data_IF_827401267046
#
_entry.id   IF_827401267046
#
_cell.length_a   1.000
_cell.length_b   1.000
_cell.length_c   1.000
_cell.angle_alpha   90.00
_cell.angle_beta   90.00
_cell.angle_gamma   90.00
#
_symmetry.space_group_name_H-M   'P 1'
#
loop_
_entity.id
_entity.type
_entity.pdbx_description
1 polymer ?
#
# COMPACT_ATOMS: atom_id res chain seq x y z
N UNK A 1 -7.61 -9.87 16.16
CA UNK A 1 -7.55 -9.89 14.71
C UNK A 1 -6.86 -8.68 13.90
N UNK A 2 -6.04 -7.89 14.57
CA UNK A 2 -5.34 -6.70 14.18
C UNK A 2 -3.86 -7.60 13.50
N UNK A 3 -3.35 -8.62 14.47
CA UNK A 3 -1.69 -9.38 14.45
C UNK A 3 -1.76 -9.77 12.89
N UNK A 4 -2.51 -11.23 12.52
CA UNK A 4 -2.82 -11.06 11.18
C UNK A 4 -2.95 -10.30 10.06
N UNK A 5 -3.04 -9.29 10.28
CA UNK A 5 -3.32 -8.04 9.40
C UNK A 5 -1.90 -7.48 8.90
N UNK A 6 -1.23 -7.47 10.08
CA UNK A 6 0.00 -6.86 10.16
C UNK A 6 1.11 -6.93 9.54
N UNK A 7 0.99 -8.76 10.27
CA UNK A 7 1.64 -9.55 9.29
C UNK A 7 1.81 -9.47 7.93
N UNK A 8 0.77 -9.79 7.64
CA UNK A 8 0.61 -9.90 5.85
C UNK A 8 1.01 -8.13 5.16
N UNK A 9 0.60 -7.45 5.89
CA UNK A 9 1.17 -6.37 5.12
C UNK A 9 2.64 -6.00 5.41
N UNK A 10 3.32 -6.40 6.37
CA UNK A 10 4.74 -6.57 6.38
C UNK A 10 5.46 -7.36 5.33
N UNK A 11 5.17 -8.81 5.12
CA UNK A 11 5.11 -9.34 3.71
C UNK A 11 5.24 -8.80 2.85
N UNK A 12 3.92 -8.20 2.24
CA UNK A 12 3.94 -7.41 1.27
C UNK A 12 5.08 -6.18 1.62
N UNK A 13 5.27 -5.27 2.07
CA UNK A 13 5.94 -4.47 2.32
C UNK A 13 7.64 -4.83 1.65
N UNK A 14 8.15 -5.83 2.23
CA UNK A 14 9.29 -6.79 2.19
C UNK A 14 9.07 -7.12 0.74
N UNK A 15 8.41 -7.80 0.03
CA UNK A 15 7.74 -8.30 -1.15
C UNK A 15 8.82 -7.51 -1.77
N UNK A 16 7.56 -6.38 -1.86
CA UNK A 16 7.86 -4.93 -2.92
C UNK A 16 9.14 -4.46 -2.91
N UNK A 17 9.86 -4.43 -1.78
CA UNK A 17 11.25 -3.82 -1.44
C UNK A 17 11.98 -4.96 -2.38
N UNK A 18 11.70 -5.92 -2.53
CA UNK A 18 12.79 -7.63 -2.88
C UNK A 18 12.62 -7.35 -4.55
N UNK A 19 11.03 -6.85 -4.70
CA UNK A 19 10.82 -6.96 -6.45
C UNK A 19 11.87 -5.84 -7.57
N UNK A 20 12.12 -4.68 -6.45
CA UNK A 20 12.30 -3.14 -6.93
C UNK A 20 14.04 -3.74 -7.58
N UNK A 21 14.40 -4.40 -6.50
CA UNK A 21 16.11 -4.56 -6.63
C UNK A 21 16.58 -5.99 -7.51
N UNK A 22 15.59 -6.57 -8.46
CA UNK A 22 16.16 -7.93 -8.92
C UNK A 22 14.48 -7.90 -9.81
N UNK A 23 14.60 -7.23 -10.91
CA UNK A 23 13.69 -7.41 -12.21
C UNK A 23 13.45 -8.59 -13.06
N UNK A 24 14.95 -9.59 -12.52
CA UNK A 24 14.90 -11.16 -13.25
C UNK A 24 13.53 -12.21 -12.46
N UNK A 25 13.40 -11.63 -11.47
CA UNK A 25 12.23 -12.58 -10.20
C UNK A 25 10.95 -11.93 -10.67
N UNK A 26 10.37 -11.73 -10.94
CA UNK A 26 9.38 -11.07 -11.17
C UNK A 26 8.38 -12.30 -10.93
N UNK A 27 8.62 -13.31 -12.29
CA UNK A 27 7.30 -14.37 -11.91
C UNK A 27 7.27 -15.06 -10.81
N UNK A 28 8.23 -15.44 -10.27
CA UNK A 28 8.19 -16.03 -8.64
C UNK A 28 7.50 -15.29 -7.57
N UNK A 29 8.10 -13.94 -7.89
CA UNK A 29 7.44 -13.06 -6.58
C UNK A 29 5.92 -13.30 -7.29
N UNK A 30 5.59 -12.88 -8.10
CA UNK A 30 3.80 -13.33 -8.63
C UNK A 30 3.13 -14.49 -8.31
N UNK A 31 3.36 -15.68 -7.93
CA UNK A 31 3.33 -16.56 -8.04
C UNK A 31 3.03 -16.93 -6.29
N UNK A 32 4.48 -16.16 -5.93
CA UNK A 32 4.19 -16.34 -4.09
C UNK A 32 3.37 -15.22 -3.35
N UNK A 33 3.25 -13.93 -3.96
CA UNK A 33 2.28 -13.22 -4.38
C UNK A 33 0.43 -14.25 -3.86
N UNK A 34 0.52 -14.66 -4.90
CA UNK A 34 -0.62 -15.63 -5.64
C UNK A 34 -0.99 -16.38 -3.89
N UNK A 35 0.01 -17.28 -3.82
CA UNK A 35 -0.19 -18.25 -2.97
C UNK A 35 -0.26 -18.11 -1.38
N UNK A 36 0.32 -16.67 -0.89
CA UNK A 36 -0.24 -16.08 0.29
C UNK A 36 -1.33 -15.07 0.16
N UNK A 37 -1.85 -15.00 -0.88
CA UNK A 37 -3.50 -14.01 -0.69
C UNK A 37 -4.43 -15.75 -0.87
N UNK A 38 -3.74 -16.75 -1.47
CA UNK A 38 -4.83 -18.06 -1.29
C UNK A 38 -4.85 -19.24 -0.20
N UNK A 39 -3.85 -18.85 0.69
CA UNK A 39 -3.23 -19.15 1.98
C UNK A 39 -4.61 -18.21 3.11
N UNK A 40 -3.96 -17.12 3.12
CA UNK A 40 -5.03 -15.88 3.86
C UNK A 40 -6.40 -15.92 3.24
N UNK A 41 -6.74 -16.85 2.35
CA UNK A 41 -8.12 -16.85 2.13
C UNK A 41 -8.39 -17.93 2.31
N UNK A 42 -8.03 -19.27 2.34
CA UNK A 42 -8.29 -20.14 3.32
C UNK A 42 -8.54 -20.32 4.60
N UNK A 43 -7.51 -19.27 5.70
CA UNK A 43 -7.21 -19.29 6.91
C UNK A 43 -9.12 -18.30 6.92
N UNK A 44 -9.29 -17.44 6.26
CA UNK A 44 -10.38 -16.70 6.86
C UNK A 44 -11.49 -17.45 6.27
N UNK A 45 -11.71 -18.09 5.37
CA UNK A 45 -13.63 -19.27 5.51
C UNK A 45 -12.83 -20.43 6.60
N UNK A 46 -11.96 -20.63 6.94
CA UNK A 46 -11.86 -21.52 8.49
C UNK A 46 -12.34 -21.45 9.54
N UNK A 47 -12.22 -19.34 9.98
CA UNK A 47 -12.67 -19.21 11.39
C UNK A 47 -13.44 -18.16 10.97
N UNK A 48 -14.22 -18.09 10.02
CA UNK A 48 -15.97 -16.85 10.30
C UNK A 48 -16.68 -17.64 11.41
N UNK A 49 -17.35 -17.07 12.33
CA UNK A 49 -18.50 -16.75 12.83
C UNK A 49 -19.31 -16.57 11.54
N UNK A 50 -20.46 -17.31 11.20
CA UNK A 50 -22.11 -16.73 10.67
C UNK A 50 -22.05 -15.39 11.04
N UNK A 51 -21.39 -14.69 10.02
CA UNK A 51 -22.26 -13.25 9.76
C UNK A 51 -22.25 -13.31 8.20
N UNK A 52 -24.28 -13.01 8.53
CA UNK A 52 -25.10 -13.53 7.19
C UNK A 52 -24.51 -12.67 6.03
N UNK A 53 -24.28 -12.99 4.67
CA UNK A 53 -24.81 -13.10 3.46
C UNK A 53 -24.60 -11.63 3.20
N UNK A 54 -23.54 -11.43 2.76
CA UNK A 54 -23.35 -10.89 1.49
C UNK A 54 -22.15 -11.15 0.86
N UNK A 55 -21.24 -12.52 0.25
CA UNK A 55 -20.41 -12.78 -0.12
C UNK A 55 -20.59 -11.60 -1.57
N UNK A 56 -18.64 -10.73 -1.47
CA UNK A 56 -18.79 -9.83 -2.81
C UNK A 56 -19.18 -10.23 -3.99
N UNK A 57 -20.11 -9.24 -4.06
CA UNK A 57 -20.66 -9.44 -5.85
C UNK A 57 -18.90 -9.54 -6.96
N UNK A 58 -19.03 -10.91 -7.59
CA UNK A 58 -17.68 -10.91 -8.81
C UNK A 58 -17.33 -8.90 -8.95
N UNK A 59 -18.85 -7.83 -9.12
CA UNK A 59 -18.36 -6.80 -9.46
C UNK A 59 -17.74 -6.19 -8.76
N UNK A 60 -18.08 -6.71 -7.07
CA UNK A 60 -17.11 -5.64 -5.90
C UNK A 60 -15.54 -6.34 -6.10
N UNK A 61 -15.42 -7.48 -6.09
CA UNK A 61 -13.63 -8.22 -6.05
C UNK A 61 -13.18 -7.71 -7.53
N UNK A 62 -14.08 -7.74 -8.53
CA UNK A 62 -12.77 -6.94 -9.83
C UNK A 62 -12.65 -5.00 -9.96
N UNK A 63 -14.08 -4.75 -9.02
CA UNK A 63 -13.54 -3.46 -8.78
C UNK A 63 -12.15 -3.26 -7.52
N UNK A 64 -11.98 -4.00 -6.60
CA UNK A 64 -11.35 -4.13 -5.87
C UNK A 64 -9.62 -4.57 -6.30
N UNK A 65 -9.85 -5.34 -7.15
CA UNK A 65 -8.53 -5.82 -7.87
C UNK A 65 -7.78 -4.70 -8.87
N UNK A 66 -8.99 -4.03 -9.83
CA UNK A 66 -8.36 -2.98 -10.50
C UNK A 66 -7.80 -1.72 -9.47
N UNK A 67 -9.07 -1.30 -8.30
CA UNK A 67 -8.12 -0.46 -7.47
C UNK A 67 -6.98 -0.66 -6.54
N UNK A 68 -6.70 -1.95 -6.05
CA UNK A 68 -5.38 -2.33 -5.59
C UNK A 68 -3.96 -2.20 -7.01
N UNK A 69 -4.66 -2.30 -8.26
CA UNK A 69 -3.22 -1.85 -9.46
C UNK A 69 -3.07 -0.33 -9.60
N UNK A 70 -4.41 0.51 -9.52
CA UNK A 70 -4.13 1.61 -9.86
C UNK A 70 -3.66 2.47 -8.98
N UNK A 71 -3.73 2.02 -7.21
CA UNK A 71 -2.89 2.31 -5.78
C UNK A 71 -1.89 2.15 -6.23
N UNK A 72 -1.11 0.98 -6.17
CA UNK A 72 -0.06 0.64 -6.75
C UNK A 72 0.82 1.30 -7.87
N UNK A 73 0.28 2.22 -8.39
CA UNK A 73 1.17 3.26 -9.98
C UNK A 73 0.54 4.57 -9.30
N UNK A 74 -0.32 4.79 -8.92
CA UNK A 74 -0.33 6.14 -8.31
C UNK A 74 -0.29 6.74 -7.03
N UNK A 75 0.15 6.12 -5.83
CA UNK A 75 -0.33 6.52 -4.80
C UNK A 75 0.92 7.30 -4.46
N UNK A 76 2.12 7.25 -5.03
CA UNK A 76 2.84 8.04 -4.71
C UNK A 76 2.69 9.72 -5.28
N UNK A 77 1.84 9.86 -6.42
CA UNK A 77 1.37 11.48 -6.84
C UNK A 77 0.36 11.97 -5.89
N UNK A 78 -0.95 10.90 -6.37
CA UNK A 78 -1.70 10.75 -6.39
C UNK A 78 -2.85 10.12 -5.20
N UNK A 79 -3.26 11.19 -4.42
CA UNK A 79 -4.27 11.22 -2.47
C UNK A 79 -5.27 10.72 -2.71
N UNK A 80 -6.17 11.65 -4.03
CA UNK A 80 -7.93 11.89 -3.73
C UNK A 80 -8.70 10.53 -4.22
N UNK A 81 -9.85 10.04 -3.31
CA UNK A 81 -10.57 9.60 -3.62
C UNK A 81 -11.14 9.51 -4.54
N UNK A 82 -11.21 10.92 -5.20
CA UNK A 82 -12.09 10.93 -6.50
C UNK A 82 -11.26 10.61 -7.71
N UNK A 83 -9.92 10.83 -8.21
CA UNK A 83 -8.92 10.26 -8.61
C UNK A 83 -9.15 8.70 -9.11
N UNK A 84 -9.09 8.14 -7.82
CA UNK A 84 -9.24 6.50 -8.14
C UNK A 84 -10.95 5.91 -8.44
N UNK A 85 -12.07 6.86 -8.26
CA UNK A 85 -13.38 6.58 -8.21
C UNK A 85 -13.43 6.92 -10.03
N UNK A 86 -12.89 7.93 -10.34
CA UNK A 86 -13.07 8.55 -11.64
C UNK A 86 -12.60 7.86 -12.94
N UNK A 87 -11.36 7.24 -11.91
CA UNK A 87 -10.54 6.32 -13.50
C UNK A 87 -11.51 4.25 -12.87
N UNK A 88 -11.81 4.34 -12.08
CA UNK A 88 -13.09 2.93 -11.99
C UNK A 88 -14.26 3.40 -12.75
N UNK A 89 -14.54 4.26 -12.94
CA UNK A 89 -16.22 5.13 -13.80
C UNK A 89 -17.27 4.56 -12.54
N UNK A 90 -16.92 4.73 -11.36
CA UNK A 90 -17.41 5.12 -9.89
C UNK A 90 -17.85 6.31 -9.10
N UNK A 91 -18.78 6.18 -8.35
CA UNK A 91 -18.76 7.17 -7.70
C UNK A 91 -17.93 6.98 -6.36
N UNK A 92 -17.25 7.99 -5.86
CA UNK A 92 -15.92 7.91 -4.51
C UNK A 92 -17.01 7.28 -3.24
N UNK A 93 -18.66 7.37 -3.17
CA UNK A 93 -19.08 7.11 -1.83
C UNK A 93 -19.17 5.17 -2.46
N UNK A 94 -19.41 4.97 -3.56
CA UNK A 94 -19.55 4.05 -3.51
C UNK A 94 -18.29 3.07 -4.07
N UNK A 95 -17.07 3.75 -4.23
CA UNK A 95 -15.90 2.96 -4.06
C UNK A 95 -15.24 2.43 -2.46
N UNK A 96 -15.80 3.85 -1.97
CA UNK A 96 -15.65 3.62 -0.50
C UNK A 96 -16.30 2.33 0.43
N UNK A 97 -17.66 2.47 -0.28
CA UNK A 97 -18.04 1.13 0.33
C UNK A 97 -17.78 -0.29 -0.41
N UNK A 98 -17.51 -0.39 -1.46
CA UNK A 98 -16.84 -1.47 -1.93
C UNK A 98 -15.22 -1.55 -1.32
N UNK A 99 -14.37 -0.94 -1.20
CA UNK A 99 -13.28 -1.54 -0.56
C UNK A 99 -13.65 -1.20 1.01
N UNK A 100 -14.01 -1.11 1.49
CA UNK A 100 -14.34 -1.01 2.99
C UNK A 100 -15.14 -2.63 3.07
N UNK A 101 -15.75 -3.10 2.53
CA UNK A 101 -16.84 -4.30 2.45
C UNK A 101 -15.44 -5.41 1.92
N UNK A 102 -15.21 -5.24 0.90
CA UNK A 102 -14.13 -6.49 0.30
C UNK A 102 -12.80 -6.51 1.56
N UNK A 103 -12.25 -5.34 1.54
CA UNK A 103 -10.87 -5.47 2.35
C UNK A 103 -11.25 -5.16 3.79
N UNK A 104 -11.94 -4.53 4.46
CA UNK A 104 -11.80 -4.63 5.84
C UNK A 104 -11.09 -3.06 6.08
N UNK A 105 -10.84 -2.36 4.95
CA UNK A 105 -9.63 -1.43 5.44
C UNK A 105 -10.39 -0.20 4.09
N UNK A 106 -10.40 0.99 4.46
CA UNK A 106 -10.72 2.62 4.07
C UNK A 106 -9.75 2.40 2.67
N UNK A 107 -9.82 3.20 1.54
CA UNK A 107 -9.55 3.40 0.27
C UNK A 107 -8.04 4.60 0.78
N UNK A 108 -8.41 5.37 1.81
CA UNK A 108 -7.68 6.38 2.69
C UNK A 108 -6.63 5.19 2.90
N UNK A 109 -6.91 4.72 4.25
CA UNK A 109 -5.77 3.63 4.52
C UNK A 109 -5.03 3.03 3.59
N UNK A 110 -5.29 2.56 2.20
CA UNK A 110 -5.04 1.71 1.26
C UNK A 110 -4.05 3.04 0.38
N UNK A 111 -4.13 4.12 0.01
CA UNK A 111 -2.93 4.98 -0.55
C UNK A 111 -2.44 5.60 0.47
N UNK A 112 -2.60 5.31 1.53
CA UNK A 112 -1.53 6.17 2.54
C UNK A 112 -0.23 5.26 2.84
N UNK A 113 -0.80 3.69 2.77
CA UNK A 113 0.13 2.53 3.04
C UNK A 113 0.87 2.56 1.53
N UNK A 114 0.50 2.95 0.69
CA UNK A 114 1.23 2.73 -0.98
C UNK A 114 1.96 3.56 -0.92
N UNK A 115 1.68 5.03 -0.72
CA UNK A 115 2.26 6.13 -0.78
C UNK A 115 3.54 6.17 0.49
N UNK A 116 3.20 5.66 1.48
CA UNK A 116 4.48 5.56 2.68
C UNK A 116 5.45 4.69 1.81
N UNK A 117 4.73 3.29 1.45
CA UNK A 117 5.87 2.14 0.91
C UNK A 117 6.79 3.03 -0.17
N UNK A 118 6.12 3.73 -1.13
CA UNK A 118 7.02 4.55 -2.03
C UNK A 118 7.83 6.04 -1.24
N UNK A 119 7.68 6.21 -0.06
CA UNK A 119 8.31 7.25 -0.12
C UNK A 119 9.37 6.75 1.24
N UNK A 120 9.55 5.49 1.67
CA UNK A 120 10.79 4.71 1.93
C UNK A 120 11.60 4.04 1.26
N UNK A 121 10.82 4.15 0.16
CA UNK A 121 11.88 3.35 -1.13
C UNK A 121 12.69 4.82 -1.33
N UNK A 122 12.34 5.72 -1.69
CA UNK A 122 13.08 6.95 -1.95
C UNK A 122 13.67 7.36 -1.17
N UNK A 123 13.30 7.15 0.28
CA UNK A 123 14.57 7.46 1.38
C UNK A 123 15.68 6.36 1.69
N UNK A 124 15.50 5.60 1.48
CA UNK A 124 16.52 4.65 1.39
C UNK A 124 17.72 4.16 -0.40
N UNK A 125 16.77 4.50 -1.53
CA UNK A 125 17.38 4.02 -2.59
C UNK A 125 18.11 4.96 -3.43
N UNK A 126 17.43 6.42 -3.46
CA UNK A 126 18.27 7.52 -3.71
C UNK A 126 18.92 8.28 -2.72
N UNK A 127 19.96 8.67 -3.29
CA UNK A 127 20.98 10.08 -2.38
C UNK A 127 20.12 11.31 -3.09
N UNK A 128 18.45 11.28 -3.31
CA UNK A 128 18.39 12.73 -3.70
C UNK A 128 17.80 12.79 -1.57
N UNK A 129 17.72 14.47 -2.02
CA UNK A 129 17.23 15.28 -1.16
C UNK A 129 16.11 14.94 -0.04
N UNK A 130 15.31 15.34 0.82
CA UNK A 130 14.38 15.37 1.41
C UNK A 130 13.75 15.99 0.48
N UNK A 131 14.08 17.39 0.25
CA UNK A 131 12.88 18.24 -0.44
C UNK A 131 12.47 17.64 -2.14
N UNK A 132 13.56 16.85 -2.36
CA UNK A 132 13.25 16.62 -3.81
C UNK A 132 12.09 15.28 -3.73
N UNK A 133 12.35 14.57 -2.73
CA UNK A 133 11.26 13.53 -2.30
C UNK A 133 9.89 14.20 -2.19
N UNK A 134 9.96 15.09 -1.72
CA UNK A 134 8.63 15.72 -1.21
C UNK A 134 8.12 16.21 -2.46
N UNK A 135 8.98 16.74 -3.44
CA UNK A 135 8.43 17.53 -5.19
C UNK A 135 7.85 16.32 -5.84
N UNK A 136 9.03 14.99 -5.63
CA UNK A 136 8.36 14.31 -6.43
C UNK A 136 7.12 13.14 -6.17
N UNK A 137 7.23 13.14 -4.39
CA UNK A 137 5.73 12.79 -4.32
C UNK A 137 4.33 13.57 -4.11
N UNK A 138 4.76 14.57 -5.02
CA UNK A 138 3.57 15.58 -5.26
C UNK A 138 3.06 16.46 -4.11
N UNK A 139 4.06 16.68 -2.53
CA UNK A 139 3.78 17.22 -1.92
C UNK A 139 3.68 19.51 -1.85
N UNK A 140 3.04 19.75 -1.31
CA UNK A 140 3.32 21.36 -1.83
C UNK A 140 4.32 21.68 -0.95
N UNK A 141 4.61 20.98 -0.04
CA UNK A 141 6.13 21.38 0.90
C UNK A 141 6.61 20.19 0.96
N UNK A 142 8.20 20.57 1.58
CA UNK A 142 9.19 19.73 2.18
C UNK A 142 8.70 19.42 3.66
N UNK A 143 7.70 20.71 4.26
CA UNK A 143 7.19 20.30 5.39
C UNK A 143 6.02 19.80 5.58
N UNK A 144 5.03 19.96 4.95
CA UNK A 144 4.07 18.84 4.53
C UNK A 144 4.42 17.54 4.50
N UNK A 145 5.50 17.16 3.71
CA UNK A 145 5.71 15.81 3.95
C UNK A 145 6.34 15.56 5.11
N UNK A 146 7.04 16.30 5.44
CA UNK A 146 8.00 15.62 6.62
C UNK A 146 6.57 15.26 7.78
N UNK A 147 5.84 16.25 7.48
CA UNK A 147 5.02 16.03 8.64
C UNK A 147 3.84 14.62 8.37
N UNK A 148 3.54 14.64 7.52
CA UNK A 148 3.02 13.30 6.65
C UNK A 148 3.62 11.73 6.66
N UNK A 149 4.64 12.01 6.71
CA UNK A 149 5.66 11.07 6.66
C UNK A 149 5.87 10.64 8.88
N UNK A 150 5.86 11.60 9.15
CA UNK A 150 6.21 11.41 10.95
C UNK A 150 5.20 10.99 11.73
N UNK A 151 3.80 11.39 10.90
CA UNK A 151 2.35 10.78 11.11
C UNK A 151 1.71 9.70 11.24
N UNK A 152 2.28 9.17 10.07
CA UNK A 152 2.14 7.66 9.68
C UNK A 152 3.41 6.68 9.95
N UNK A 153 4.40 7.07 9.68
CA UNK A 153 5.32 5.74 10.36
C UNK A 153 5.96 6.20 11.83
N UNK A 154 5.93 7.64 12.61
CA UNK A 154 6.22 7.32 13.57
C UNK A 154 8.05 8.33 14.20
N UNK A 155 8.14 8.80 13.33
CA UNK A 155 10.21 8.65 13.03
C UNK A 155 9.93 10.12 12.12
N UNK A 156 10.84 10.84 11.98
CA UNK A 156 10.94 11.31 11.36
C UNK A 156 11.74 11.24 9.73
N UNK A 157 11.25 11.58 8.98
CA UNK A 157 12.10 11.09 7.66
C UNK A 157 13.95 11.00 7.12
N UNK A 158 14.53 12.20 8.30
CA UNK A 158 15.82 12.08 7.99
C UNK A 158 16.38 10.94 9.10
N UNK A 159 15.54 10.80 10.06
CA UNK A 159 16.06 9.97 10.94
C UNK A 159 15.81 8.23 10.53
N UNK A 160 14.63 8.08 9.89
CA UNK A 160 14.83 7.27 8.77
C UNK A 160 15.35 6.65 7.44
N UNK A 161 16.31 7.80 6.44
CA UNK A 161 17.01 7.25 5.96
C UNK A 161 18.58 7.21 6.67
N UNK A 162 19.13 8.05 8.08
CA UNK A 162 20.08 7.68 8.47
C UNK A 162 20.49 6.50 9.43
N UNK A 163 19.17 5.86 9.47
CA UNK A 163 19.22 4.76 9.98
C UNK A 163 19.45 3.35 9.20
N UNK A 164 19.12 3.87 7.97
CA UNK A 164 18.80 2.43 6.77
C UNK A 164 20.30 2.54 6.30
N UNK A 165 21.30 4.00 5.87
CA UNK A 165 22.18 3.91 5.33
C UNK A 165 23.20 3.40 6.21
N UNK A 166 23.20 3.17 7.77
CA UNK A 166 23.79 2.59 8.46
C UNK A 166 23.77 1.47 8.43
N UNK A 167 22.96 0.84 8.48
CA UNK A 167 22.70 -0.97 7.74
C UNK A 167 23.20 -1.25 6.76
N UNK A 168 23.64 -0.12 5.59
CA UNK A 168 23.78 -0.63 3.94
C UNK A 168 25.60 -0.46 4.24
N UNK A 169 26.58 -0.30 4.98
CA UNK A 169 27.24 0.13 4.90
C UNK A 169 27.96 -0.64 6.24
N UNK A 170 27.35 -1.84 6.78
CA UNK A 170 27.65 -2.73 8.15
C UNK A 170 27.55 -4.27 7.06
#
# INVERSE_FOLDING_TARGET
MTIVHQDTMRIYETLCIFCQNQPERKNVIEHLQRAIVDNVRTIQTATSPRWSLQSPSIRSEEIFHKFKVLVSRNARTERKVSFYADQLCVSPHYLMSVIQRVSGQSVMEWVEHAAMLQAKILLTTNKATISSIAEEMNFPTTTAFCRWFKRIEGKKAGEYTKAHNKLAES
#
